data_IF_316966632133
#
_entry.id   IF_316966632133
#
_cell.length_a   1.000
_cell.length_b   1.000
_cell.length_c   1.000
_cell.angle_alpha   90.00
_cell.angle_beta   90.00
_cell.angle_gamma   90.00
#
_symmetry.space_group_name_H-M   'P 1'
#
loop_
_entity.id
_entity.type
_entity.pdbx_description
1 polymer ?
#
# COMPACT_ATOMS: atom_id res chain seq x y z
N UNK A 1 46.66 54.08 22.38
CA UNK A 1 46.83 53.97 20.62
C UNK A 1 46.63 52.37 20.86
N UNK A 2 45.48 51.55 20.90
CA UNK A 2 44.67 51.48 19.71
C UNK A 2 45.55 50.61 18.90
N UNK A 3 45.10 49.41 18.24
CA UNK A 3 45.29 49.03 17.16
C UNK A 3 46.95 47.73 17.16
N UNK A 4 46.99 46.52 16.49
CA UNK A 4 46.26 46.17 15.46
C UNK A 4 46.45 44.33 15.34
N UNK A 5 46.42 44.15 16.98
CA UNK A 5 47.49 42.38 17.02
C UNK A 5 46.23 41.18 17.44
N UNK A 6 45.09 41.91 17.60
CA UNK A 6 43.59 40.99 17.70
C UNK A 6 43.19 40.25 16.16
N UNK A 7 43.23 41.36 14.88
CA UNK A 7 42.18 41.32 14.37
C UNK A 7 42.79 40.32 12.81
N UNK A 8 44.61 40.13 13.50
CA UNK A 8 45.02 39.10 12.08
C UNK A 8 44.65 37.27 12.48
N UNK A 9 44.95 37.08 13.84
CA UNK A 9 43.98 35.51 14.10
C UNK A 9 42.97 35.25 14.24
N UNK A 10 41.71 36.51 14.23
CA UNK A 10 40.54 36.15 14.11
C UNK A 10 40.08 36.12 12.54
N UNK A 11 40.97 36.15 11.28
CA UNK A 11 40.53 35.83 10.05
C UNK A 11 41.18 34.60 9.97
N UNK A 12 42.41 34.23 10.13
CA UNK A 12 42.91 32.57 9.92
C UNK A 12 42.01 31.48 10.35
N UNK A 13 41.71 31.99 11.93
CA UNK A 13 40.52 30.74 12.91
C UNK A 13 39.14 30.84 11.92
N UNK A 14 38.64 32.04 11.54
CA UNK A 14 37.56 32.19 10.30
C UNK A 14 38.12 31.36 8.96
N UNK A 15 38.89 31.96 8.44
CA UNK A 15 39.01 30.69 6.97
C UNK A 15 39.42 29.26 7.62
N UNK A 16 39.95 28.96 8.75
CA UNK A 16 39.98 27.24 8.50
C UNK A 16 38.83 26.72 9.02
N UNK A 17 37.64 27.81 9.76
CA UNK A 17 36.95 26.89 9.97
C UNK A 17 35.20 27.06 9.04
N UNK A 18 35.45 27.81 7.80
CA UNK A 18 35.44 28.17 6.43
C UNK A 18 35.88 26.70 5.52
N UNK A 19 36.89 26.37 5.68
CA UNK A 19 37.41 25.13 4.94
C UNK A 19 36.87 24.01 5.76
N UNK A 20 36.81 23.81 7.07
CA UNK A 20 36.17 22.79 7.49
C UNK A 20 34.79 22.76 7.16
N UNK A 21 34.18 23.79 7.29
CA UNK A 21 32.66 23.47 6.57
C UNK A 21 32.31 23.14 5.15
N UNK A 22 33.22 23.83 4.16
CA UNK A 22 33.01 23.61 2.88
C UNK A 22 33.74 22.08 2.35
N UNK A 23 34.85 21.30 3.15
CA UNK A 23 35.15 19.82 3.81
C UNK A 23 33.96 19.12 4.31
N UNK A 24 33.20 19.74 5.30
CA UNK A 24 32.08 18.87 5.56
C UNK A 24 30.87 18.79 4.23
N UNK A 25 30.43 20.06 4.29
CA UNK A 25 29.23 20.01 3.13
C UNK A 25 29.56 19.26 2.21
N UNK A 26 30.68 18.82 1.32
CA UNK A 26 31.25 18.04 0.04
C UNK A 26 31.36 16.52 0.40
N UNK A 27 31.52 16.57 2.24
CA UNK A 27 31.62 15.03 2.18
C UNK A 27 29.84 14.75 2.40
N UNK A 28 29.12 16.07 3.10
CA UNK A 28 27.80 15.20 3.36
C UNK A 28 27.38 15.31 1.51
N UNK A 29 28.07 16.07 0.90
CA UNK A 29 27.00 15.43 -0.82
C UNK A 29 27.72 14.31 -1.33
N UNK A 30 28.38 13.99 -1.10
CA UNK A 30 29.17 12.95 -1.61
C UNK A 30 28.97 11.06 -0.34
N UNK A 31 28.21 11.39 0.61
CA UNK A 31 27.79 10.77 1.21
C UNK A 31 26.07 10.97 1.15
N UNK A 32 25.13 11.94 0.40
CA UNK A 32 24.38 11.92 0.02
C UNK A 32 24.12 11.32 -1.39
N UNK A 33 24.90 11.78 -2.28
CA UNK A 33 25.14 10.34 -3.39
C UNK A 33 24.62 9.17 -2.62
N UNK A 34 23.20 8.52 -3.01
CA UNK A 34 22.98 7.07 -2.54
C UNK A 34 23.42 6.56 -4.20
N UNK A 35 24.16 5.81 -3.81
CA UNK A 35 24.58 4.93 -4.80
C UNK A 35 23.46 4.79 -6.01
N UNK A 36 23.60 5.28 -7.25
CA UNK A 36 23.24 5.40 -8.51
C UNK A 36 23.17 3.51 -8.35
N UNK A 37 22.52 2.67 -7.92
CA UNK A 37 22.14 1.10 -7.56
C UNK A 37 21.75 1.20 -9.76
N UNK A 38 22.19 1.29 -10.45
CA UNK A 38 21.84 0.85 -11.94
C UNK A 38 21.06 -0.41 -11.37
N UNK A 39 20.36 -0.88 -12.14
CA UNK A 39 19.32 -1.77 -12.26
C UNK A 39 20.09 -2.95 -12.57
N UNK A 40 21.00 -3.43 -12.61
CA UNK A 40 21.62 -4.85 -13.02
C UNK A 40 20.25 -5.55 -12.59
N UNK A 41 19.82 -6.22 -13.89
CA UNK A 41 18.64 -6.82 -14.07
C UNK A 41 18.78 -8.02 -13.20
N UNK A 42 19.30 -8.38 -11.86
CA UNK A 42 18.86 -9.59 -10.91
C UNK A 42 17.40 -9.51 -11.09
N UNK A 43 16.51 -10.50 -11.82
CA UNK A 43 15.27 -11.20 -11.25
C UNK A 43 15.70 -11.16 -9.63
N UNK A 44 15.23 -10.26 -9.21
CA UNK A 44 14.12 -10.43 -7.64
C UNK A 44 13.40 -11.60 -7.76
N UNK A 45 13.80 -12.15 -6.99
CA UNK A 45 12.39 -14.03 -6.65
C UNK A 45 11.22 -13.20 -5.95
N UNK A 46 10.82 -12.06 -6.59
CA UNK A 46 9.41 -11.17 -6.39
C UNK A 46 9.02 -11.59 -7.15
N UNK A 47 8.25 -12.79 -7.68
CA UNK A 47 7.74 -13.03 -9.12
C UNK A 47 6.49 -13.85 -8.74
N UNK A 48 5.53 -13.99 -8.02
CA UNK A 48 4.44 -14.97 -7.92
C UNK A 48 3.63 -14.29 -8.99
N UNK A 49 3.22 -13.03 -9.22
CA UNK A 49 2.22 -11.90 -10.14
C UNK A 49 3.32 -11.32 -10.69
N UNK A 50 2.79 -10.77 -11.80
CA UNK A 50 2.81 -9.95 -13.06
C UNK A 50 2.96 -8.07 -12.23
N UNK A 51 3.41 -7.20 -12.85
CA UNK A 51 2.95 -5.78 -12.35
C UNK A 51 1.50 -5.07 -12.02
N UNK A 52 1.07 -5.75 -13.79
CA UNK A 52 -0.66 -5.09 -13.85
C UNK A 52 -1.67 -6.20 -12.43
N UNK A 53 -1.37 -7.44 -12.32
CA UNK A 53 -2.00 -7.97 -11.40
C UNK A 53 -1.72 -7.52 -10.01
N UNK A 54 -0.82 -6.98 -9.63
CA UNK A 54 -0.58 -6.10 -8.05
C UNK A 54 -0.92 -5.21 -8.33
N UNK A 55 -1.01 -4.00 -9.43
CA UNK A 55 -1.77 -3.01 -9.07
C UNK A 55 -3.36 -3.09 -9.08
N UNK A 56 -3.75 -4.22 -9.82
CA UNK A 56 -5.62 -4.57 -9.97
C UNK A 56 -5.73 -4.71 -7.93
N UNK A 57 -4.37 -5.94 -7.26
CA UNK A 57 -4.83 -6.25 -6.32
C UNK A 57 -4.88 -5.11 -5.14
N UNK A 58 -4.48 -4.03 -5.67
CA UNK A 58 -4.22 -2.84 -4.67
C UNK A 58 -5.06 -2.23 -5.14
N UNK A 59 -5.71 -1.95 -5.55
CA UNK A 59 -7.34 -0.86 -6.41
C UNK A 59 -8.25 -1.80 -5.57
N UNK A 60 -7.97 -3.30 -5.71
CA UNK A 60 -9.18 -4.18 -5.05
C UNK A 60 -9.31 -4.06 -3.14
N UNK A 61 -8.11 -3.86 -2.82
CA UNK A 61 -7.74 -4.02 -1.21
C UNK A 61 -8.42 -2.71 -0.72
N UNK A 62 -7.95 -1.76 -1.81
CA UNK A 62 -8.61 -0.12 -1.44
C UNK A 62 -10.37 -0.48 -0.77
N UNK A 63 -10.79 -0.76 -1.76
CA UNK A 63 -12.21 -1.14 -1.78
C UNK A 63 -12.85 -2.02 -1.07
N UNK A 64 -11.92 -3.18 -0.08
CA UNK A 64 -12.55 -3.48 0.44
C UNK A 64 -11.84 -3.40 1.94
N UNK A 65 -13.06 -3.22 3.34
CA UNK A 65 -13.23 -2.90 4.53
C UNK A 65 -11.56 -3.93 5.05
N UNK A 66 -10.88 -3.14 5.59
CA UNK A 66 -9.77 -3.81 6.58
C UNK A 66 -10.01 -3.77 7.91
N UNK A 67 -9.57 -4.73 8.16
CA UNK A 67 -9.05 -5.10 9.96
C UNK A 67 -9.00 -4.10 10.44
N UNK A 68 -10.01 -4.00 12.02
CA UNK A 68 -9.90 -2.58 13.04
C UNK A 68 -11.38 -1.84 12.48
N UNK A 69 -11.58 -2.17 11.44
CA UNK A 69 -13.09 -1.13 11.16
C UNK A 69 -14.56 -2.16 12.22
N UNK A 70 -15.08 -1.18 12.75
CA UNK A 70 -16.31 -1.74 13.18
C UNK A 70 -17.30 -2.51 12.39
N UNK A 71 -17.81 -2.15 11.26
CA UNK A 71 -18.54 -2.78 10.06
C UNK A 71 -18.58 -4.30 10.12
N UNK A 72 -16.96 -4.38 10.44
CA UNK A 72 -16.53 -6.08 10.47
C UNK A 72 -16.87 -6.85 11.64
N UNK A 73 -17.83 -6.30 12.78
CA UNK A 73 -18.19 -6.39 14.10
C UNK A 73 -19.62 -6.23 13.81
N UNK A 74 -19.92 -5.55 13.04
CA UNK A 74 -21.13 -5.47 12.74
C UNK A 74 -22.34 -6.50 12.58
N UNK A 75 -23.50 -6.66 13.02
CA UNK A 75 -25.17 -7.64 12.20
C UNK A 75 -25.69 -7.31 10.78
N UNK A 76 -25.13 -8.55 10.19
CA UNK A 76 -25.72 -8.26 8.94
C UNK A 76 -27.15 -8.26 8.42
N UNK A 77 -27.90 -7.61 7.90
CA UNK A 77 -29.26 -8.02 7.49
C UNK A 77 -29.64 -8.61 6.50
N UNK A 78 -30.79 -9.56 6.78
CA UNK A 78 -31.25 -10.77 5.61
C UNK A 78 -31.41 -9.55 4.28
N UNK A 79 -30.99 -10.76 3.23
CA UNK A 79 -31.36 -9.68 2.16
C UNK A 79 -33.36 -10.07 1.81
N UNK A 80 -33.71 -9.03 1.46
CA UNK A 80 -35.09 -9.56 0.72
C UNK A 80 -35.72 -9.56 -0.48
N UNK A 81 -34.94 -8.60 -0.93
CA UNK A 81 -34.67 -8.16 -2.47
C UNK A 81 -34.02 -8.94 -3.76
N UNK A 82 -34.26 -9.94 -4.39
CA UNK A 82 -33.62 -10.47 -5.26
C UNK A 82 -33.85 -10.00 -6.75
N UNK A 83 -32.86 -8.83 -7.02
CA UNK A 83 -33.79 -7.80 -8.20
C UNK A 83 -32.14 -7.83 -8.72
N UNK A 84 -31.46 -7.18 -9.64
CA UNK A 84 -30.43 -6.78 -10.59
C UNK A 84 -29.65 -6.14 -9.91
N UNK A 85 -30.03 -5.04 -9.03
CA UNK A 85 -29.19 -4.22 -8.27
C UNK A 85 -27.94 -5.65 -7.19
N UNK A 86 -29.14 -6.68 -6.52
CA UNK A 86 -28.17 -7.76 -5.81
C UNK A 86 -27.37 -8.44 -6.43
N UNK A 87 -27.57 -8.83 -8.20
CA UNK A 87 -27.34 -9.35 -9.25
C UNK A 87 -25.69 -8.45 -9.04
N UNK A 88 -26.11 -7.08 -9.88
CA UNK A 88 -24.73 -6.43 -9.99
C UNK A 88 -24.07 -6.03 -9.15
N UNK A 89 -24.04 -6.05 -7.61
CA UNK A 89 -23.42 -6.61 -5.98
C UNK A 89 -22.56 -7.95 -6.13
N UNK A 90 -23.24 -9.11 -6.41
CA UNK A 90 -22.22 -10.10 -6.44
C UNK A 90 -21.38 -10.10 -7.48
N UNK A 91 -21.49 -9.40 -8.74
CA UNK A 91 -20.42 -9.35 -9.62
C UNK A 91 -19.37 -8.73 -9.40
N UNK A 92 -20.05 -7.72 -8.71
CA UNK A 92 -18.91 -6.89 -8.21
C UNK A 92 -18.09 -6.85 -7.48
N UNK A 93 -18.77 -8.42 -5.70
CA UNK A 93 -18.03 -9.03 -5.65
C UNK A 93 -16.77 -9.75 -5.84
N UNK A 94 -17.58 -10.92 -6.74
CA UNK A 94 -16.37 -11.70 -7.44
C UNK A 94 -15.05 -10.80 -7.98
N UNK A 95 -15.24 -9.70 -8.52
CA UNK A 95 -14.22 -9.32 -9.41
C UNK A 95 -13.05 -8.70 -8.58
N UNK A 96 -14.00 -8.12 -6.83
CA UNK A 96 -13.19 -8.15 -5.87
C UNK A 96 -12.43 -8.77 -5.14
N UNK A 97 -12.69 -10.08 -5.34
CA UNK A 97 -12.23 -11.75 -4.58
C UNK A 97 -11.12 -11.61 -5.53
N UNK A 98 -11.63 -11.80 -7.03
CA UNK A 98 -10.40 -12.23 -7.91
C UNK A 98 -9.41 -11.34 -7.81
N UNK A 99 -9.37 -10.03 -8.19
CA UNK A 99 -8.47 -9.20 -8.20
C UNK A 99 -7.46 -8.78 -6.81
N UNK A 100 -8.50 -9.22 -5.59
CA UNK A 100 -7.82 -9.02 -4.20
C UNK A 100 -6.67 -10.53 -4.24
N UNK A 101 -6.94 -11.39 -4.87
CA UNK A 101 -6.27 -12.79 -5.01
C UNK A 101 -7.18 -13.42 -3.57
N UNK A 102 -8.23 -13.24 -3.25
CA UNK A 102 -8.82 -13.76 -2.18
C UNK A 102 -9.94 -15.05 -2.64
N UNK A 103 -9.68 -15.89 -1.86
CA UNK A 103 -10.90 -17.38 -2.33
C UNK A 103 -12.32 -16.84 -1.46
N UNK A 104 -12.85 -16.10 -0.83
CA UNK A 104 -13.83 -15.92 -0.73
C UNK A 104 -14.09 -14.11 -0.09
N UNK A 105 -15.26 -13.12 -0.13
CA UNK A 105 -15.47 -11.84 0.27
C UNK A 105 -16.53 -11.29 0.77
N UNK A 106 -17.16 -11.49 2.08
CA UNK A 106 -18.19 -11.20 2.62
C UNK A 106 -18.94 -10.01 2.52
N UNK A 107 -20.02 -9.86 2.30
CA UNK A 107 -20.93 -7.85 2.20
C UNK A 107 -20.40 -7.14 2.73
N UNK A 108 -19.91 -7.28 4.03
CA UNK A 108 -19.38 -6.18 5.36
C UNK A 108 -18.41 -5.71 4.92
N UNK A 109 -17.45 -6.76 3.87
CA UNK A 109 -16.12 -6.45 3.85
C UNK A 109 -16.13 -5.61 2.57
N UNK A 110 -17.09 -5.48 1.84
CA UNK A 110 -17.61 -4.65 0.60
C UNK A 110 -18.20 -3.50 1.19
N UNK A 111 -18.10 -3.25 2.20
CA UNK A 111 -18.78 -2.15 2.84
C UNK A 111 -20.55 -2.37 3.04
N UNK A 112 -20.95 -3.53 2.60
CA UNK A 112 -22.60 -3.43 3.11
C UNK A 112 -23.08 -4.22 3.61
N UNK A 113 -23.81 -4.33 5.32
CA UNK A 113 -24.28 -5.04 5.88
C UNK A 113 -25.61 -5.76 5.64
N UNK A 114 -25.36 -6.66 4.62
CA UNK A 114 -26.33 -7.82 4.02
C UNK A 114 -25.83 -8.99 4.51
N UNK A 115 -26.25 -10.41 4.54
CA UNK A 115 -26.08 -11.95 5.12
C UNK A 115 -25.64 -12.17 3.10
N UNK A 116 -25.14 -11.87 2.78
CA UNK A 116 -24.29 -12.06 1.02
C UNK A 116 -22.54 -12.70 1.69
N UNK A 117 -22.22 -13.26 0.88
CA UNK A 117 -21.02 -13.80 0.95
C UNK A 117 -20.53 -14.41 -0.60
N UNK A 118 -19.69 -13.88 -1.03
CA UNK A 118 -19.04 -15.15 -2.31
C UNK A 118 -18.06 -15.85 -2.00
N UNK A 119 -17.50 -17.00 -2.81
CA UNK A 119 -16.47 -18.11 -2.95
C UNK A 119 -16.16 -18.64 -4.37
N UNK A 120 -14.74 -18.94 -3.86
CA UNK A 120 -14.47 -19.67 -4.91
C UNK A 120 -13.27 -21.03 -4.37
N UNK A 121 -13.35 -22.00 -4.58
CA UNK A 121 -13.19 -23.09 -3.22
C UNK A 121 -11.88 -23.86 -4.03
N UNK A 122 -11.35 -23.65 -5.78
CA UNK A 122 -10.11 -23.35 -6.39
C UNK A 122 -9.96 -22.87 -7.33
N UNK A 123 -9.06 -22.50 -8.27
CA UNK A 123 -8.70 -22.02 -9.52
C UNK A 123 -10.05 -22.46 -10.24
N UNK A 124 -10.30 -23.63 -10.66
CA UNK A 124 -10.81 -24.34 -11.32
C UNK A 124 -12.43 -24.40 -11.42
N UNK A 125 -13.04 -24.08 -10.38
CA UNK A 125 -13.91 -24.21 -9.25
C UNK A 125 -15.17 -22.93 -10.02
N UNK A 126 -16.27 -23.10 -10.60
CA UNK A 126 -17.19 -21.91 -10.65
C UNK A 126 -17.22 -21.17 -9.42
N UNK A 127 -17.05 -19.90 -9.55
CA UNK A 127 -17.30 -18.94 -8.32
C UNK A 127 -18.75 -18.49 -8.12
N UNK A 128 -19.07 -19.23 -6.31
CA UNK A 128 -20.42 -19.20 -5.94
C UNK A 128 -20.78 -18.34 -4.98
N UNK A 129 -22.27 -17.61 -4.62
CA UNK A 129 -22.79 -16.67 -3.92
C UNK A 129 -23.88 -17.55 -2.99
N UNK A 130 -23.72 -17.09 -2.00
CA UNK A 130 -24.70 -17.43 -0.64
C UNK A 130 -25.70 -16.45 -0.04
N UNK A 131 -26.50 -16.18 -0.30
CA UNK A 131 -27.93 -15.17 0.41
C UNK A 131 -28.07 -16.12 1.60
N UNK A 132 -28.06 -15.13 2.41
CA UNK A 132 -28.83 -15.74 3.62
C UNK A 132 -28.22 -16.67 4.22
N UNK A 133 -27.19 -17.34 3.98
CA UNK A 133 -26.75 -18.68 4.76
C UNK A 133 -27.28 -19.21 6.32
N UNK A 134 -27.17 -20.25 6.48
CA UNK A 134 -27.91 -21.21 7.75
C UNK A 134 -26.86 -22.43 7.67
N UNK A 135 -26.79 -22.50 8.93
CA UNK A 135 -25.81 -23.97 8.66
C UNK A 135 -26.63 -25.14 9.42
#
# INVERSE_FOLDING_TARGET
MASEDETATLSEEAAEYAEGMERAEEALAEAAAEPEVEPEGGEEPTGRFDEETLRRREAALAQIVQYGDPMLKSRSSEVTDFDEALALEIERMFELMKDGLGVGLAAPQAGKLRRLLVFQTNADAIPQELVNPEI
#
